data_IF_509899578260
#
_entry.id   IF_509899578260
#
_cell.length_a   1.000
_cell.length_b   1.000
_cell.length_c   1.000
_cell.angle_alpha   90.00
_cell.angle_beta   90.00
_cell.angle_gamma   90.00
#
_symmetry.space_group_name_H-M   'P 1'
#
loop_
_entity.id
_entity.type
_entity.pdbx_description
1 polymer ?
#
# COMPACT_ATOMS: atom_id res chain seq x y z
N UNK A 1 5.97 17.97 -3.80
CA UNK A 1 6.12 17.14 -2.80
C UNK A 1 7.23 16.09 -3.43
N UNK A 2 8.00 15.69 -2.72
CA UNK A 2 9.31 14.50 -3.55
C UNK A 2 8.99 13.21 -2.88
N UNK A 3 8.94 12.53 -3.57
CA UNK A 3 8.97 11.18 -2.88
C UNK A 3 10.12 10.32 -3.88
N UNK A 4 10.20 9.20 -3.29
CA UNK A 4 11.08 7.91 -4.24
C UNK A 4 10.79 6.64 -4.03
N UNK A 5 10.35 5.98 -4.00
CA UNK A 5 10.43 4.55 -3.71
C UNK A 5 12.74 3.70 -3.90
N UNK A 6 13.09 3.46 -2.65
CA UNK A 6 15.04 3.56 -2.66
C UNK A 6 15.40 4.09 -1.81
N UNK A 7 14.87 5.54 -1.22
CA UNK A 7 15.89 6.30 -0.31
C UNK A 7 16.46 5.54 0.62
N UNK A 8 17.93 5.61 1.26
CA UNK A 8 18.39 4.60 1.64
C UNK A 8 18.62 5.08 3.58
N UNK A 9 18.25 6.34 3.53
CA UNK A 9 18.38 6.68 5.10
C UNK A 9 17.75 8.47 5.02
N UNK A 10 18.13 8.69 6.50
CA UNK A 10 17.88 10.21 6.95
C UNK A 10 18.48 11.32 6.14
N UNK A 11 20.35 10.49 6.27
CA UNK A 11 21.19 11.38 5.46
C UNK A 11 20.92 11.62 4.40
N UNK A 12 20.61 10.38 2.92
CA UNK A 12 20.20 10.76 1.74
C UNK A 12 18.80 11.91 1.38
N UNK A 13 17.62 12.03 2.41
CA UNK A 13 17.04 12.43 2.17
C UNK A 13 17.08 13.65 3.01
N UNK A 14 18.09 14.15 3.59
CA UNK A 14 18.44 15.32 3.84
C UNK A 14 19.02 15.60 2.56
N UNK A 15 19.98 15.19 2.02
CA UNK A 15 20.97 15.63 0.68
C UNK A 15 19.84 16.34 -0.11
N UNK A 16 18.45 15.17 -0.22
CA UNK A 16 17.89 15.89 -1.38
C UNK A 16 17.17 16.86 -1.25
N UNK A 17 16.55 17.56 0.43
CA UNK A 17 16.18 18.63 0.57
C UNK A 17 16.90 19.96 0.61
N UNK A 18 18.10 19.32 1.42
CA UNK A 18 19.41 20.57 0.49
C UNK A 18 19.97 21.29 -1.19
N UNK A 19 19.27 19.77 -1.67
CA UNK A 19 19.77 19.75 -3.08
C UNK A 19 18.43 20.86 -3.72
N UNK A 20 17.17 20.42 -3.08
CA UNK A 20 16.31 21.10 -3.92
C UNK A 20 16.40 22.91 -3.22
N UNK A 21 16.85 23.02 -2.19
CA UNK A 21 17.30 24.33 -1.21
C UNK A 21 18.45 25.15 -2.33
N UNK A 22 19.36 24.42 -2.18
CA UNK A 22 20.35 24.82 -3.07
C UNK A 22 20.35 25.24 -4.49
N UNK A 23 19.28 24.47 -5.32
CA UNK A 23 18.71 24.83 -6.74
C UNK A 23 18.07 25.93 -6.60
N UNK A 24 17.23 26.38 -5.47
CA UNK A 24 15.98 27.57 -5.49
C UNK A 24 15.15 26.60 -5.79
N UNK A 25 14.31 25.79 -5.91
CA UNK A 25 13.58 24.92 -6.47
C UNK A 25 12.40 24.75 -5.13
N UNK A 26 11.24 25.30 -5.23
CA UNK A 26 10.24 24.81 -3.60
C UNK A 26 10.25 23.59 -3.27
N UNK A 27 10.13 23.40 -2.26
CA UNK A 27 10.02 21.87 -1.72
C UNK A 27 9.13 21.82 -0.51
N UNK A 28 7.71 21.40 -0.35
CA UNK A 28 7.08 21.95 0.63
C UNK A 28 6.67 20.73 1.66
N UNK A 29 7.20 19.61 0.95
CA UNK A 29 6.51 18.06 1.42
C UNK A 29 7.60 17.26 0.89
N UNK A 30 8.37 16.38 1.57
CA UNK A 30 9.30 15.35 1.56
C UNK A 30 8.62 13.76 2.19
N UNK A 31 9.15 12.55 1.23
CA UNK A 31 8.15 11.74 1.70
C UNK A 31 9.04 10.77 1.42
N UNK A 32 9.03 9.54 2.29
CA UNK A 32 9.55 8.06 2.11
C UNK A 32 8.56 7.22 2.29
N UNK A 33 9.37 5.68 1.11
CA UNK A 33 7.92 4.96 0.71
C UNK A 33 8.81 3.67 1.74
N UNK A 34 8.60 2.60 1.73
CA UNK A 34 8.68 1.69 2.83
C UNK A 34 9.82 1.75 2.90
N UNK A 35 10.99 1.61 2.26
CA UNK A 35 12.50 1.65 2.71
C UNK A 35 13.01 2.29 4.49
N UNK A 36 11.87 3.39 5.25
CA UNK A 36 12.20 3.66 5.77
C UNK A 36 11.65 2.53 7.36
N UNK A 37 10.95 1.35 6.79
CA UNK A 37 10.79 0.84 7.54
C UNK A 37 11.34 -0.84 8.27
N UNK A 38 11.51 -0.98 9.40
CA UNK A 38 12.43 -1.77 9.47
C UNK A 38 12.03 -3.10 9.39
N UNK A 39 12.44 -4.15 7.97
CA UNK A 39 11.62 -4.96 7.54
C UNK A 39 10.35 -5.07 6.88
N UNK A 40 9.85 -3.87 6.32
CA UNK A 40 8.73 -3.40 5.22
C UNK A 40 7.88 -3.57 6.91
N UNK A 41 8.26 -3.67 7.82
CA UNK A 41 6.93 -3.76 9.02
C UNK A 41 6.62 -1.75 9.38
N UNK A 42 4.89 -2.00 9.03
CA UNK A 42 4.17 -0.53 9.41
C UNK A 42 4.72 -0.42 10.80
N UNK A 43 4.73 0.94 11.25
CA UNK A 43 5.24 1.87 12.60
C UNK A 43 6.64 1.06 12.83
N UNK A 44 7.43 0.33 12.49
CA UNK A 44 8.29 0.09 12.59
C UNK A 44 9.35 1.33 12.24
N UNK A 45 10.66 1.83 12.31
CA UNK A 45 11.86 2.40 12.16
C UNK A 45 13.03 1.49 11.66
N UNK A 46 13.59 1.54 10.93
CA UNK A 46 14.73 0.94 10.82
C UNK A 46 15.89 1.19 11.36
N UNK A 47 16.61 0.52 12.45
CA UNK A 47 17.48 1.03 13.47
C UNK A 47 18.56 1.22 12.96
N UNK A 48 19.37 1.23 11.71
CA UNK A 48 20.18 1.42 11.09
C UNK A 48 20.36 1.79 10.10
N UNK A 49 19.71 2.96 9.06
CA UNK A 49 19.21 3.83 8.41
C UNK A 49 18.06 4.86 8.48
N UNK A 50 17.41 4.75 9.51
CA UNK A 50 16.15 5.59 9.66
C UNK A 50 15.85 5.75 10.82
N UNK A 51 16.39 5.27 11.85
CA UNK A 51 16.54 5.19 13.08
C UNK A 51 15.74 6.54 14.04
N UNK A 52 15.20 6.23 14.87
CA UNK A 52 14.21 7.12 15.49
C UNK A 52 14.86 8.50 16.23
N UNK A 53 16.18 8.31 16.48
CA UNK A 53 16.94 9.66 16.71
C UNK A 53 17.46 10.26 15.75
N UNK A 54 18.07 9.76 15.11
CA UNK A 54 18.39 10.61 13.44
C UNK A 54 16.98 11.41 12.99
N UNK A 55 15.92 10.49 12.88
CA UNK A 55 14.35 11.27 12.49
C UNK A 55 13.91 12.41 13.09
N UNK A 56 14.16 12.14 14.59
CA UNK A 56 13.75 13.50 15.19
C UNK A 56 14.45 14.87 15.12
N UNK A 57 15.73 14.91 14.74
CA UNK A 57 16.72 15.18 14.44
C UNK A 57 16.07 16.04 13.03
N UNK A 58 16.52 15.07 11.89
CA UNK A 58 15.91 15.26 10.45
C UNK A 58 14.65 16.48 10.62
N UNK A 59 13.16 16.15 11.49
CA UNK A 59 11.83 16.44 11.29
C UNK A 59 11.98 17.76 11.83
N UNK A 60 13.01 17.78 13.22
CA UNK A 60 13.26 19.23 13.76
C UNK A 60 13.51 20.21 12.70
N UNK A 61 14.86 19.92 12.15
CA UNK A 61 15.32 20.71 10.96
C UNK A 61 14.17 21.00 9.83
N UNK A 62 13.44 19.96 9.61
CA UNK A 62 12.42 19.96 8.50
C UNK A 62 11.37 20.79 8.84
N UNK A 63 10.71 20.91 9.82
CA UNK A 63 9.91 21.62 10.62
C UNK A 63 10.06 23.06 10.67
N UNK A 64 11.13 23.43 11.31
CA UNK A 64 12.22 24.54 11.30
C UNK A 64 11.87 25.29 10.33
N UNK A 65 11.79 25.20 9.05
CA UNK A 65 11.85 25.56 7.65
C UNK A 65 10.60 25.47 6.87
N UNK A 66 9.27 25.25 7.80
CA UNK A 66 8.23 25.44 7.47
C UNK A 66 8.17 23.99 6.17
N UNK A 67 8.45 22.78 6.48
CA UNK A 67 8.46 21.66 5.25
C UNK A 67 7.81 21.01 6.41
N UNK A 68 7.05 19.46 5.48
CA UNK A 68 6.70 18.81 5.64
C UNK A 68 6.76 17.29 5.63
N UNK A 69 6.76 16.15 6.87
CA UNK A 69 7.01 14.76 5.96
C UNK A 69 5.77 13.75 5.98
N UNK A 70 6.06 13.27 5.30
CA UNK A 70 5.03 12.17 4.77
C UNK A 70 5.19 11.22 4.52
N UNK A 71 5.10 9.98 5.37
CA UNK A 71 5.77 8.66 5.24
C UNK A 71 4.83 8.13 4.93
N UNK A 72 4.80 6.81 4.04
CA UNK A 72 3.82 5.50 3.65
C UNK A 72 3.45 4.54 4.73
N UNK A 73 2.38 4.45 4.85
CA UNK A 73 1.88 3.31 5.27
C UNK A 73 0.60 2.18 4.82
N UNK A 74 1.31 1.01 4.70
CA UNK A 74 0.59 -0.29 4.28
C UNK A 74 -0.91 -0.41 4.63
N UNK A 75 -1.60 -1.18 3.88
CA UNK A 75 -3.11 -1.46 4.11
C UNK A 75 -2.77 -2.98 4.98
N UNK A 76 -1.50 -3.56 5.32
CA UNK A 76 -1.72 -5.02 5.54
C UNK A 76 -0.42 -5.16 7.17
N UNK A 77 -0.93 -5.81 7.81
CA UNK A 77 0.24 -5.77 9.31
C UNK A 77 0.78 -7.20 9.03
N UNK A 78 2.33 -6.90 9.05
CA UNK A 78 2.93 -8.06 9.38
C UNK A 78 2.79 -8.93 10.27
N UNK A 79 2.70 -10.31 9.95
CA UNK A 79 2.13 -11.69 11.09
C UNK A 79 3.53 -11.90 11.67
N UNK A 80 3.96 -11.89 12.96
CA UNK A 80 5.15 -12.66 13.58
C UNK A 80 5.34 -13.64 13.76
N UNK A 81 6.78 -14.59 13.39
CA UNK A 81 6.87 -16.17 13.58
C UNK A 81 6.53 -16.78 14.99
N UNK A 82 5.47 -17.35 15.16
CA UNK A 82 4.67 -17.29 16.55
C UNK A 82 5.63 -18.33 16.96
N UNK A 83 6.95 -19.24 16.32
CA UNK A 83 7.89 -20.09 16.66
C UNK A 83 9.42 -19.35 17.09
N UNK A 84 9.30 -18.00 17.00
CA UNK A 84 10.40 -16.91 16.94
C UNK A 84 9.77 -15.93 17.90
N UNK A 85 10.18 -16.27 19.34
CA UNK A 85 10.16 -15.11 20.00
C UNK A 85 10.83 -13.56 19.71
N UNK A 86 11.88 -13.36 19.25
CA UNK A 86 12.63 -12.50 18.91
C UNK A 86 12.30 -11.76 17.61
N UNK A 87 11.13 -12.54 17.08
CA UNK A 87 10.44 -11.81 15.91
C UNK A 87 8.59 -11.00 16.36
N UNK A 88 8.62 -10.82 17.59
CA UNK A 88 8.04 -10.02 18.15
C UNK A 88 7.67 -8.62 17.61
N UNK A 89 6.40 -8.51 17.15
CA UNK A 89 5.68 -7.54 16.93
C UNK A 89 4.57 -7.01 17.48
N UNK A 90 4.54 -6.05 18.39
CA UNK A 90 3.09 -5.31 19.53
C UNK A 90 2.16 -4.70 18.42
N UNK A 91 2.24 -4.65 17.16
CA UNK A 91 1.10 -3.97 16.99
C UNK A 91 0.41 -4.59 16.10
N UNK A 92 0.66 -5.99 15.96
CA UNK A 92 0.04 -7.23 15.37
C UNK A 92 -0.44 -7.63 16.51
N UNK A 93 -0.26 -8.05 17.91
CA UNK A 93 -0.71 -8.50 19.09
C UNK A 93 -1.66 -7.62 19.73
N UNK A 94 -1.24 -6.29 19.40
CA UNK A 94 -2.50 -5.69 20.09
C UNK A 94 -3.76 -5.55 18.92
N UNK A 95 -3.70 -5.68 17.53
CA UNK A 95 -4.89 -5.97 16.62
C UNK A 95 -5.21 -7.36 17.37
N UNK A 96 -4.48 -8.78 16.83
CA UNK A 96 -5.10 -9.86 17.26
C UNK A 96 -5.63 -9.79 18.51
N UNK A 97 -5.35 -9.46 19.28
CA UNK A 97 -6.15 -9.14 20.72
C UNK A 97 -7.36 -8.56 20.96
N UNK A 98 -7.67 -7.91 19.73
CA UNK A 98 -8.67 -6.92 19.99
C UNK A 98 -10.22 -7.42 18.43
N UNK A 99 -9.49 -8.79 18.51
CA UNK A 99 -9.82 -9.45 16.99
C UNK A 99 -10.51 -8.29 15.50
N UNK A 100 -9.54 -7.40 15.46
CA UNK A 100 -9.40 -6.28 14.36
C UNK A 100 -8.76 -7.20 12.73
N UNK A 101 -9.24 -8.23 12.96
CA UNK A 101 -8.33 -8.62 11.60
C UNK A 101 -9.59 -9.91 11.00
N UNK A 102 -9.21 -9.70 9.36
CA UNK A 102 -10.03 -10.35 8.41
C UNK A 102 -9.62 -11.85 8.88
N UNK A 103 -10.86 -12.60 8.26
CA UNK A 103 -10.98 -14.24 8.77
C UNK A 103 -11.18 -15.25 7.58
N UNK A 104 -10.33 -16.67 7.96
CA UNK A 104 -11.34 -17.55 6.75
C UNK A 104 -12.55 -17.57 7.12
N UNK A 105 -12.78 -18.41 6.14
CA UNK A 105 -14.69 -19.05 6.50
C UNK A 105 -14.63 -19.90 7.48
N UNK A 106 -13.31 -20.45 7.92
CA UNK A 106 -13.47 -21.39 9.15
C UNK A 106 -13.15 -20.72 10.46
N UNK A 107 -13.14 -19.19 10.70
CA UNK A 107 -12.76 -17.87 11.31
C UNK A 107 -11.46 -18.03 12.17
N UNK A 108 -10.16 -19.07 11.55
CA UNK A 108 -8.46 -18.41 11.27
C UNK A 108 -8.60 -17.48 11.09
N UNK A 109 -7.64 -16.57 10.96
CA UNK A 109 -7.11 -15.59 10.62
C UNK A 109 -7.11 -15.84 8.87
N UNK A 110 -7.25 -14.73 8.27
CA UNK A 110 -6.76 -14.69 6.96
C UNK A 110 -5.40 -14.20 6.83
N UNK A 111 -4.23 -15.00 6.22
CA UNK A 111 -2.92 -14.62 5.97
C UNK A 111 -2.57 -14.68 4.59
N UNK A 112 -2.46 -13.37 4.21
CA UNK A 112 -2.01 -13.38 2.51
C UNK A 112 -0.24 -12.44 2.79
N UNK A 113 0.04 -11.81 1.58
CA UNK A 113 1.71 -12.02 1.46
C UNK A 113 1.40 -10.11 0.61
N UNK A 114 2.22 -9.68 1.84
CA UNK A 114 2.70 -7.81 1.02
C UNK A 114 4.40 -8.21 1.38
N UNK A 115 4.68 -6.74 1.29
CA UNK A 115 6.24 -6.46 1.62
C UNK A 115 6.87 -7.36 2.44
N UNK A 116 6.17 -7.23 3.71
CA UNK A 116 6.74 -7.36 5.04
C UNK A 116 6.83 -8.80 5.02
N UNK A 117 5.90 -9.73 3.82
CA UNK A 117 5.92 -11.48 3.85
C UNK A 117 4.37 -11.76 4.61
N UNK A 118 4.66 -12.41 5.58
CA UNK A 118 2.99 -12.82 5.77
C UNK A 118 2.52 -11.72 6.61
N UNK A 119 1.27 -11.56 6.33
CA UNK A 119 0.51 -10.22 6.59
C UNK A 119 -1.21 -10.83 6.97
N UNK A 120 -1.73 -10.07 7.79
CA UNK A 120 -3.43 -9.77 8.08
C UNK A 120 -3.55 -8.57 7.66
N UNK A 121 -4.79 -8.30 7.44
CA UNK A 121 -5.25 -7.06 6.95
C UNK A 121 -6.85 -7.00 7.60
N UNK A 122 -6.58 -5.38 8.26
CA UNK A 122 -7.52 -5.16 9.38
C UNK A 122 -8.93 -5.13 8.49
N UNK A 123 -9.73 -5.28 9.56
CA UNK A 123 -10.98 -5.69 9.68
C UNK A 123 -11.68 -4.39 9.98
N UNK A 124 -12.25 -3.66 8.89
CA UNK A 124 -13.20 -2.28 8.96
C UNK A 124 -14.10 -2.09 9.51
N UNK A 125 -15.06 -3.87 9.81
CA UNK A 125 -16.00 -3.78 10.10
C UNK A 125 -16.11 -4.33 11.39
N UNK A 126 -15.16 -4.31 12.04
CA UNK A 126 -14.77 -4.37 13.97
C UNK A 126 -14.93 -3.42 14.27
N UNK A 127 -15.66 -3.17 14.86
CA UNK A 127 -16.09 -1.82 16.09
C UNK A 127 -14.37 -1.82 16.56
N UNK A 128 -13.41 -2.61 16.65
CA UNK A 128 -12.08 -1.97 17.28
C UNK A 128 -11.01 -1.86 16.71
N UNK A 129 -11.29 -2.04 15.19
CA UNK A 129 -10.72 -1.52 14.01
C UNK A 129 -9.98 -0.39 13.83
N UNK A 130 -11.08 0.74 14.04
CA UNK A 130 -10.38 2.25 13.94
C UNK A 130 -9.68 2.94 15.01
N UNK A 131 -10.71 2.31 16.59
CA UNK A 131 -9.92 2.61 17.62
C UNK A 131 -8.39 1.98 17.41
N UNK A 132 -7.88 0.82 17.37
CA UNK A 132 -6.63 0.24 17.45
C UNK A 132 -5.98 0.85 16.33
N UNK A 133 -6.24 1.72 15.26
CA UNK A 133 -5.61 2.04 14.40
C UNK A 133 -5.36 3.65 14.63
N UNK A 134 -6.27 4.67 15.16
CA UNK A 134 -5.61 5.33 16.27
C UNK A 134 -4.79 5.31 16.95
N UNK A 135 -4.73 4.68 17.94
CA UNK A 135 -3.92 4.22 18.94
C UNK A 135 -2.62 3.87 18.34
N UNK A 136 -2.40 3.54 17.06
CA UNK A 136 -1.38 2.79 16.55
C UNK A 136 -0.67 4.08 16.25
N UNK A 137 -1.05 4.94 15.22
CA UNK A 137 -0.79 5.88 14.77
C UNK A 137 -0.84 6.57 15.60
N UNK A 138 -1.25 6.67 16.88
CA UNK A 138 -0.73 7.63 17.87
C UNK A 138 0.32 7.66 18.35
N UNK A 139 0.35 6.51 18.63
CA UNK A 139 2.10 5.94 19.45
C UNK A 139 2.89 6.03 18.72
N UNK A 140 2.77 5.59 17.30
CA UNK A 140 3.56 6.29 16.28
C UNK A 140 4.45 7.62 16.03
N UNK A 141 3.51 8.12 16.18
CA UNK A 141 3.82 9.74 15.91
C UNK A 141 4.56 10.19 17.21
N UNK A 142 4.57 9.56 18.55
CA UNK A 142 5.73 9.99 19.44
C UNK A 142 6.98 9.79 19.00
N UNK A 143 7.44 8.39 18.38
CA UNK A 143 8.31 8.65 18.04
C UNK A 143 8.93 9.32 16.79
N UNK A 144 7.89 9.78 15.84
CA UNK A 144 8.13 10.03 14.05
C UNK A 144 7.16 11.26 14.18
N UNK A 145 7.26 12.89 14.18
CA UNK A 145 6.60 13.59 13.93
C UNK A 145 6.41 13.39 12.67
N UNK A 146 5.33 12.56 11.96
CA UNK A 146 5.05 13.21 10.85
C UNK A 146 4.29 13.83 10.42
N UNK A 147 3.63 14.58 9.56
CA UNK A 147 2.52 16.08 9.08
C UNK A 147 1.28 15.31 7.94
N UNK A 148 1.26 14.01 7.89
CA UNK A 148 0.48 13.44 7.25
C UNK A 148 0.92 12.27 6.72
N UNK A 149 -0.50 11.52 5.82
CA UNK A 149 0.15 10.02 5.79
C UNK A 149 -0.70 9.77 4.04
N UNK A 150 0.64 8.77 3.54
CA UNK A 150 0.50 8.32 2.42
C UNK A 150 0.37 6.81 2.63
N UNK A 151 -1.65 6.61 2.63
CA UNK A 151 -1.97 5.07 2.16
C UNK A 151 -2.29 4.29 1.00
N UNK A 152 -1.18 2.85 1.68
CA UNK A 152 -0.93 2.27 0.01
C UNK A 152 -1.20 1.11 -0.02
N UNK A 153 -1.54 -0.05 -0.95
CA UNK A 153 -1.75 -1.30 -1.33
C UNK A 153 -3.36 -2.09 -0.70
N UNK A 154 -4.02 -0.74 -0.85
CA UNK A 154 -5.47 -0.80 0.05
C UNK A 154 -6.70 -0.89 -0.87
N UNK A 155 -6.56 -1.83 -2.08
CA UNK A 155 -7.21 -2.32 -2.96
C UNK A 155 -8.22 -2.87 -2.36
N UNK A 156 -7.93 -4.38 -0.94
CA UNK A 156 -6.56 -4.30 -0.51
C UNK A 156 -5.93 -5.54 -1.32
N UNK A 157 -4.68 -5.29 -1.54
CA UNK A 157 -3.80 -5.87 -2.30
C UNK A 157 -2.86 -7.38 -1.68
N UNK A 158 -2.57 -8.28 -2.34
CA UNK A 158 -1.75 -9.72 -1.67
C UNK A 158 -0.99 -10.37 -3.23
N UNK A 159 0.33 -10.24 -2.56
CA UNK A 159 1.22 -10.89 -3.36
C UNK A 159 0.75 -12.67 -3.68
N UNK A 160 -0.14 -12.88 -2.82
CA UNK A 160 -0.38 -14.52 -2.73
C UNK A 160 -1.97 -14.54 -3.46
N UNK A 161 -2.30 -15.95 -4.20
CA UNK A 161 -3.81 -16.16 -4.05
C UNK A 161 -4.33 -17.08 -3.06
N UNK A 162 -5.40 -16.47 -2.11
CA UNK A 162 -5.77 -17.02 -0.77
C UNK A 162 -5.14 -16.63 0.42
N UNK A 163 -5.15 -17.52 0.95
CA UNK A 163 -4.47 -17.42 2.69
C UNK A 163 -3.55 -18.20 2.66
N UNK A 164 -2.85 -17.77 1.86
CA UNK A 164 -1.25 -18.42 1.48
C UNK A 164 -0.42 -18.79 2.85
N UNK A 165 -0.63 -17.99 3.76
CA UNK A 165 0.32 -17.99 5.14
C UNK A 165 -0.65 -18.78 6.06
N UNK A 166 -1.58 -19.41 5.94
CA UNK A 166 -2.41 -20.22 7.08
C UNK A 166 -2.25 -21.75 7.29
N UNK A 167 -1.74 -22.32 7.98
CA UNK A 167 -0.87 -23.21 8.41
C UNK A 167 0.60 -23.27 7.64
N UNK A 168 0.95 -22.20 7.32
CA UNK A 168 2.61 -22.05 6.79
C UNK A 168 3.24 -20.95 7.70
N UNK A 169 2.27 -20.43 8.41
CA UNK A 169 3.28 -18.70 9.14
C UNK A 169 4.53 -18.98 9.89
N UNK A 170 5.03 -20.53 9.85
CA UNK A 170 6.04 -20.67 10.69
C UNK A 170 7.31 -20.28 9.52
N UNK A 171 6.73 -20.29 8.15
CA UNK A 171 7.88 -20.46 6.87
C UNK A 171 7.97 -18.88 7.23
N UNK A 172 7.41 -17.18 7.44
CA UNK A 172 7.96 -16.19 7.60
C UNK A 172 8.77 -15.90 6.52
N UNK A 173 8.66 -15.88 5.17
CA UNK A 173 9.09 -15.38 4.25
C UNK A 173 9.41 -13.74 4.74
N UNK A 174 10.64 -13.02 5.17
CA UNK A 174 10.72 -11.81 5.41
C UNK A 174 11.17 -10.74 3.80
N UNK A 175 10.96 -11.17 2.72
CA UNK A 175 10.71 -10.53 1.81
C UNK A 175 9.80 -11.34 0.52
N UNK A 176 9.00 -10.42 -0.22
CA UNK A 176 8.46 -10.65 -1.44
C UNK A 176 9.09 -11.54 -1.99
N UNK A 177 8.43 -12.82 -3.28
CA UNK A 177 8.70 -13.61 -3.40
C UNK A 177 9.35 -13.66 -5.17
N UNK A 178 9.39 -12.14 -5.21
CA UNK A 178 10.28 -11.74 -6.49
C UNK A 178 11.39 -10.86 -5.67
N UNK A 179 12.91 -10.33 -6.32
CA UNK A 179 13.43 -9.71 -6.80
C UNK A 179 12.85 -8.00 -6.40
N UNK A 180 13.54 -7.40 -6.13
CA UNK A 180 13.41 -5.59 -5.36
C UNK A 180 13.99 -5.25 -6.40
N UNK A 181 13.75 -3.88 -7.00
CA UNK A 181 14.47 -2.83 -7.83
C UNK A 181 15.72 -2.39 -6.79
N UNK A 182 16.89 -2.94 -7.50
CA UNK A 182 18.46 -3.18 -7.11
C UNK A 182 19.22 -3.82 -6.07
N UNK A 183 18.36 -5.21 -5.49
CA UNK A 183 18.60 -5.89 -5.28
C UNK A 183 19.93 -6.49 -6.06
N UNK A 184 20.60 -7.51 -5.30
CA UNK A 184 21.66 -8.11 -5.49
C UNK A 184 20.91 -9.48 -6.73
N UNK A 185 20.90 -8.93 -8.28
CA UNK A 185 20.31 -9.63 -9.57
C UNK A 185 19.46 -8.90 -9.65
N UNK A 186 19.13 -8.00 -9.44
CA UNK A 186 17.83 -7.00 -9.90
C UNK A 186 18.75 -5.45 -10.01
N UNK A 187 19.73 -5.45 -10.42
CA UNK A 187 20.25 -4.12 -10.76
C UNK A 187 19.30 -3.21 -11.78
N UNK A 188 18.79 -2.29 -11.61
CA UNK A 188 18.10 -0.90 -12.37
C UNK A 188 19.19 -0.36 -13.38
N UNK A 189 19.63 -0.80 -14.69
CA UNK A 189 20.46 -0.04 -15.02
C UNK A 189 19.22 0.94 -16.13
N UNK A 190 18.10 1.03 -15.87
CA UNK A 190 16.94 1.74 -16.78
C UNK A 190 16.79 3.02 -16.06
N UNK A 191 17.00 4.09 -16.51
CA UNK A 191 16.55 5.50 -16.54
C UNK A 191 15.58 5.55 -15.85
N UNK A 192 14.56 6.28 -15.57
CA UNK A 192 13.11 7.04 -15.71
C UNK A 192 12.22 7.42 -16.93
N UNK A 193 11.37 6.32 -17.75
CA UNK A 193 10.64 6.90 -18.88
C UNK A 193 10.91 8.03 -19.26
N UNK A 194 11.83 8.95 -20.28
CA UNK A 194 11.93 9.67 -21.15
C UNK A 194 13.32 10.45 -20.44
N UNK A 195 13.92 9.66 -19.90
CA UNK A 195 15.29 10.60 -19.90
C UNK A 195 16.37 10.13 -20.44
N UNK A 196 15.84 9.68 -21.62
CA UNK A 196 16.60 9.07 -22.89
C UNK A 196 16.01 9.83 -24.11
N UNK A 197 15.41 10.48 -24.24
CA UNK A 197 15.05 11.47 -24.84
C UNK A 197 15.52 12.97 -24.99
N UNK A 198 16.48 12.93 -26.08
CA UNK A 198 17.28 14.46 -26.20
C UNK A 198 16.39 15.36 -26.34
N UNK A 199 16.92 16.83 -26.32
CA UNK A 199 16.82 18.05 -26.16
C UNK A 199 15.54 18.79 -26.83
N UNK A 200 14.03 18.25 -27.02
CA UNK A 200 12.81 18.66 -27.39
C UNK A 200 12.22 19.18 -25.97
N UNK A 201 11.95 20.50 -26.17
CA UNK A 201 11.34 20.78 -25.20
C UNK A 201 9.77 19.80 -24.48
N UNK A 202 10.14 20.58 -23.24
CA UNK A 202 8.85 19.42 -22.57
C UNK A 202 7.68 19.82 -22.77
N UNK A 203 6.93 20.57 -23.40
CA UNK A 203 5.72 20.96 -24.02
C UNK A 203 5.51 20.08 -25.38
N UNK A 204 6.63 19.92 -26.27
CA UNK A 204 6.77 18.91 -27.90
C UNK A 204 6.63 17.84 -27.56
N UNK A 205 7.23 17.48 -26.18
CA UNK A 205 7.51 15.42 -25.50
C UNK A 205 5.78 15.19 -24.52
N UNK A 206 5.56 16.40 -24.12
CA UNK A 206 4.17 16.28 -23.53
C UNK A 206 2.76 16.18 -24.58
N UNK A 207 2.82 16.98 -25.51
CA UNK A 207 1.99 17.54 -26.47
C UNK A 207 2.18 16.06 -27.72
N UNK A 208 3.41 15.31 -27.95
CA UNK A 208 3.65 13.57 -28.47
C UNK A 208 3.38 12.30 -27.67
N UNK A 209 3.50 12.64 -26.97
CA UNK A 209 2.61 11.52 -25.73
C UNK A 209 1.13 11.74 -25.18
N UNK A 210 0.63 12.86 -25.87
CA UNK A 210 -0.85 12.94 -25.59
C UNK A 210 -1.64 12.76 -26.83
N UNK A 211 -0.93 12.90 -28.03
CA UNK A 211 -1.06 12.38 -29.03
C UNK A 211 -1.04 11.08 -29.91
N UNK A 212 0.18 10.31 -28.98
CA UNK A 212 0.36 9.15 -29.06
C UNK A 212 -0.58 8.38 -28.09
N UNK A 213 -1.20 8.89 -27.40
CA UNK A 213 -2.30 8.36 -26.53
C UNK A 213 -3.54 8.24 -26.94
N UNK A 214 -3.96 9.52 -27.26
CA UNK A 214 -4.86 9.60 -28.26
C UNK A 214 -4.81 8.59 -29.26
N UNK A 215 -4.18 8.50 -30.53
CA UNK A 215 -3.44 7.66 -31.47
C UNK A 215 -3.44 6.19 -31.19
N UNK A 216 -3.23 5.45 -29.64
CA UNK A 216 -3.14 4.27 -29.47
C UNK A 216 -4.50 4.21 -28.98
N UNK A 217 -4.98 4.85 -28.44
CA UNK A 217 -6.85 4.71 -28.35
C UNK A 217 -7.80 4.76 -29.72
N UNK A 218 -7.13 5.55 -30.68
CA UNK A 218 -7.84 5.23 -32.11
C UNK A 218 -7.16 4.62 -33.13
N UNK A 219 -6.07 3.83 -32.50
CA UNK A 219 -5.28 2.46 -33.34
C UNK A 219 -5.69 1.18 -33.23
N UNK A 220 -6.56 1.15 -32.20
CA UNK A 220 -7.27 -0.32 -31.76
C UNK A 220 -8.20 -0.60 -32.48
N UNK A 221 -8.12 -0.69 -33.47
CA UNK A 221 -8.94 -1.00 -35.41
C UNK A 221 -7.74 -1.03 -36.27
N UNK A 222 -7.36 -2.41 -36.16
CA UNK A 222 -6.68 -3.42 -37.15
C UNK A 222 -5.24 -3.61 -37.29
N UNK A 223 -4.68 -4.12 -36.73
CA UNK A 223 -3.72 -5.45 -37.04
C UNK A 223 -2.51 -5.76 -36.67
N UNK A 224 -2.46 -6.82 -36.13
CA UNK A 224 -2.25 -7.58 -35.23
C UNK A 224 -2.40 -8.85 -34.96
N UNK A 225 -1.36 -10.18 -35.27
CA UNK A 225 -1.99 -11.56 -35.21
C UNK A 225 -2.46 -12.27 -33.82
N UNK A 226 -3.63 -12.53 -33.96
CA UNK A 226 -4.38 -12.75 -32.46
C UNK A 226 -3.79 -14.16 -32.16
N UNK A 227 -2.69 -14.09 -31.38
CA UNK A 227 -2.22 -15.07 -30.27
C UNK A 227 -3.53 -14.85 -29.21
N UNK A 228 -4.98 -15.56 -29.67
CA UNK A 228 -5.86 -15.72 -28.77
C UNK A 228 -5.52 -16.40 -27.56
N UNK A 229 -4.35 -15.68 -26.16
CA UNK A 229 -4.05 -15.95 -25.22
C UNK A 229 -6.18 -15.86 -24.75
N UNK A 230 -7.11 -16.49 -24.70
CA UNK A 230 -8.05 -16.28 -23.77
C UNK A 230 -7.56 -15.79 -22.76
N UNK A 231 -7.87 -15.22 -21.32
CA UNK A 231 -7.31 -15.16 -20.66
C UNK A 231 -8.90 -16.71 -19.66
N UNK A 232 -8.48 -17.30 -19.62
CA UNK A 232 -9.06 -18.87 -19.27
C UNK A 232 -10.05 -18.04 -17.34
N UNK A 233 -11.05 -17.60 -17.40
CA UNK A 233 -11.54 -17.28 -16.29
C UNK A 233 -11.64 -18.67 -15.63
N UNK A 234 -11.73 -18.87 -13.96
CA UNK A 234 -12.71 -19.79 -13.29
C UNK A 234 -13.68 -19.83 -13.03
N UNK A 235 -14.82 -20.41 -13.48
CA UNK A 235 -16.27 -20.14 -13.72
C UNK A 235 -17.04 -21.14 -13.24
N UNK A 236 -17.96 -21.68 -12.18
CA UNK A 236 -18.78 -22.77 -11.40
C UNK A 236 -20.09 -22.18 -12.76
N UNK A 237 -20.90 -23.27 -12.95
CA UNK A 237 -22.34 -23.34 -13.64
C UNK A 237 -23.53 -23.11 -12.15
N UNK A 238 -24.16 -22.25 -12.73
CA UNK A 238 -25.08 -21.54 -11.61
C UNK A 238 -25.88 -22.94 -11.20
N UNK A 239 -25.89 -23.34 -9.32
CA UNK A 239 -26.13 -24.05 -8.74
C UNK A 239 -27.34 -23.51 -7.98
N UNK A 240 -28.74 -23.66 -7.62
CA UNK A 240 -29.69 -23.41 -7.17
C UNK A 240 -29.48 -23.19 -5.26
N UNK A 241 -29.45 -21.70 -4.90
CA UNK A 241 -28.87 -22.59 -3.42
C UNK A 241 -27.00 -22.39 -2.93
N UNK A 242 -26.02 -22.51 -3.84
CA UNK A 242 -25.13 -22.11 -3.97
C UNK A 242 -24.26 -21.09 -4.26
N UNK A 243 -23.82 -20.08 -3.57
CA UNK A 243 -23.22 -19.22 -3.66
C UNK A 243 -21.28 -19.66 -3.86
N UNK A 244 -20.81 -20.05 -5.07
CA UNK A 244 -19.69 -19.91 -5.05
C UNK A 244 -18.83 -18.19 -5.38
N UNK A 245 -18.28 -17.55 -4.37
CA UNK A 245 -17.58 -16.06 -4.49
C UNK A 245 -16.76 -16.10 -5.62
N UNK A 246 -15.82 -17.54 -5.33
CA UNK A 246 -14.33 -17.32 -5.67
C UNK A 246 -14.41 -17.25 -7.17
N UNK A 247 -15.35 -18.34 -7.80
CA UNK A 247 -15.30 -18.54 -9.00
C UNK A 247 -17.08 -18.53 -9.30
N UNK A 248 -17.53 -17.18 -9.02
CA UNK A 248 -18.83 -16.49 -10.06
C UNK A 248 -19.31 -17.19 -11.01
N UNK A 249 -20.05 -17.35 -11.54
CA UNK A 249 -21.00 -18.21 -12.64
C UNK A 249 -20.97 -16.79 -13.98
N UNK A 250 -20.96 -15.46 -13.31
CA UNK A 250 -20.44 -14.60 -14.22
C UNK A 250 -18.95 -14.02 -14.15
N UNK A 251 -18.11 -13.87 -14.90
CA UNK A 251 -17.15 -13.24 -13.96
C UNK A 251 -16.26 -12.45 -14.88
N UNK A 252 -16.48 -10.86 -14.13
CA UNK A 252 -16.00 -9.63 -14.94
C UNK A 252 -14.93 -9.94 -15.61
N UNK A 253 -14.87 -8.64 -16.60
CA UNK A 253 -13.46 -8.56 -17.45
C UNK A 253 -12.59 -8.09 -16.57
N UNK A 254 -12.19 -8.47 -15.32
CA UNK A 254 -10.64 -7.83 -15.04
C UNK A 254 -9.57 -8.41 -15.39
N UNK A 255 -8.90 -7.20 -15.62
CA UNK A 255 -7.93 -7.33 -16.21
C UNK A 255 -6.55 -8.50 -15.85
N UNK A 256 -6.75 -8.41 -14.39
CA UNK A 256 -5.68 -9.51 -13.56
C UNK A 256 -5.74 -10.75 -13.84
N UNK A 257 -7.30 -11.10 -13.82
CA UNK A 257 -7.80 -12.39 -13.59
C UNK A 257 -8.86 -13.16 -12.56
N UNK A 258 -8.55 -13.84 -12.49
CA UNK A 258 -9.47 -13.92 -11.44
C UNK A 258 -10.00 -13.33 -10.21
N UNK A 259 -11.04 -13.06 -9.26
CA UNK A 259 -11.10 -12.18 -8.30
C UNK A 259 -9.86 -12.26 -7.47
N UNK A 260 -9.42 -12.87 -7.10
CA UNK A 260 -8.35 -13.30 -6.25
C UNK A 260 -7.22 -13.08 -6.34
N UNK A 261 -6.74 -12.79 -7.42
CA UNK A 261 -5.66 -12.63 -7.93
C UNK A 261 -5.08 -11.07 -7.56
N UNK A 262 -3.74 -10.98 -7.60
CA UNK A 262 -3.34 -9.56 -6.39
C UNK A 262 -4.19 -9.38 -5.42
N UNK A 263 -5.02 -9.80 -5.07
CA UNK A 263 -6.06 -9.35 -3.64
C UNK A 263 -6.46 -9.78 -2.97
N UNK A 264 -7.10 -9.76 -1.89
CA UNK A 264 -7.58 -10.66 -0.67
C UNK A 264 -8.80 -11.71 -1.17
N UNK A 265 -8.96 -12.70 -1.01
CA UNK A 265 -9.93 -13.32 -1.94
C UNK A 265 -11.09 -13.40 -1.77
N UNK A 266 -12.33 -13.63 -2.10
CA UNK A 266 -14.00 -13.03 -1.82
C UNK A 266 -14.69 -13.90 -0.99
N UNK A 267 -13.65 -15.27 -0.07
CA UNK A 267 -14.52 -15.84 0.57
C UNK A 267 -13.36 -15.58 1.92
N UNK A 268 -12.72 -14.55 1.56
CA UNK A 268 -12.19 -13.82 3.14
C UNK A 268 -13.51 -13.35 3.76
N UNK A 269 -13.35 -13.36 5.30
CA UNK A 269 -14.99 -13.68 6.13
C UNK A 269 -14.40 -12.21 6.71
N UNK A 270 -15.64 -10.70 7.15
CA UNK A 270 -15.36 -10.15 8.05
C UNK A 270 -16.05 -10.80 9.45
N UNK A 271 -16.13 -10.12 10.08
CA UNK A 271 -16.56 -10.08 11.58
C UNK A 271 -17.94 -10.30 11.86
N UNK A 272 -18.66 -9.48 10.89
CA UNK A 272 -20.02 -9.31 10.74
C UNK A 272 -20.81 -10.61 10.05
N UNK A 273 -19.71 -11.21 9.15
CA UNK A 273 -20.15 -12.81 8.93
C UNK A 273 -20.04 -12.59 6.90
N UNK A 274 -19.88 -10.72 7.12
CA UNK A 274 -19.77 -10.53 5.68
C UNK A 274 -18.66 -11.31 4.44
N UNK A 275 -19.21 -11.33 3.14
CA UNK A 275 -17.94 -12.08 2.90
C UNK A 275 -17.49 -10.88 1.79
N UNK A 276 -16.08 -10.87 1.60
CA UNK A 276 -15.52 -9.87 1.17
C UNK A 276 -15.40 -9.67 -0.60
N UNK A 277 -16.46 -10.84 -0.95
CA UNK A 277 -16.73 -10.92 -2.37
C UNK A 277 -17.80 -9.52 -2.19
N UNK A 278 -18.24 -9.13 -0.91
CA UNK A 278 -19.71 -8.15 -1.52
C UNK A 278 -19.23 -6.99 -1.12
N UNK A 279 -17.86 -6.76 -0.30
CA UNK A 279 -17.45 -4.93 0.10
C UNK A 279 -15.67 -5.02 -0.30
N UNK A 280 -15.48 -5.67 -1.18
CA UNK A 280 -13.59 -5.65 -1.86
C UNK A 280 -13.54 -3.79 -2.13
N UNK A 281 -14.36 -3.35 -2.79
CA UNK A 281 -14.17 -2.27 -3.27
C UNK A 281 -14.74 -0.87 -2.20
N UNK A 282 -14.60 -1.69 -1.05
CA UNK A 282 -14.84 -0.62 0.20
C UNK A 282 -13.87 -0.14 0.89
N UNK A 283 -12.88 -1.20 1.18
CA UNK A 283 -11.58 -1.71 1.82
C UNK A 283 -10.63 -0.44 2.07
N UNK A 284 -10.03 -0.14 0.60
CA UNK A 284 -9.69 1.35 0.49
C UNK A 284 -10.29 2.89 1.15
N UNK A 285 -11.65 2.89 0.75
CA UNK A 285 -12.22 4.07 1.50
C UNK A 285 -12.30 3.66 3.19
N UNK A 286 -12.40 2.65 3.37
CA UNK A 286 -12.76 2.07 5.19
C UNK A 286 -11.39 2.54 5.87
N UNK A 287 -10.37 2.27 5.15
CA UNK A 287 -8.99 2.16 5.83
C UNK A 287 -8.49 4.05 5.88
N UNK A 288 -9.08 5.17 4.82
CA UNK A 288 -8.51 6.21 4.39
C UNK A 288 -9.81 7.03 5.29
N UNK A 289 -11.11 6.69 5.89
CA UNK A 289 -11.55 7.28 6.96
C UNK A 289 -11.04 6.67 8.26
N UNK A 290 -10.52 5.55 8.40
CA UNK A 290 -10.03 5.39 9.87
C UNK A 290 -8.69 5.91 9.73
N UNK A 291 -7.79 6.05 9.04
CA UNK A 291 -6.47 7.26 8.80
C UNK A 291 -6.75 8.82 9.49
N UNK A 292 -8.06 9.02 8.89
CA UNK A 292 -8.40 10.06 8.47
C UNK A 292 -9.15 11.03 10.03
N UNK A 293 -9.61 9.40 10.55
CA UNK A 293 -9.95 9.81 12.32
C UNK A 293 -8.65 9.27 13.49
N UNK A 294 -7.55 8.77 12.73
CA UNK A 294 -6.35 9.06 13.63
C UNK A 294 -5.58 10.23 13.42
N UNK A 295 -5.51 10.87 12.33
CA UNK A 295 -5.24 11.76 12.22
C UNK A 295 -5.60 13.26 12.84
N UNK A 296 -7.07 13.24 12.87
CA UNK A 296 -7.86 14.14 13.46
C UNK A 296 -7.13 14.03 15.75
N UNK A 297 -6.74 12.50 16.11
CA UNK A 297 -6.40 12.41 17.14
C UNK A 297 -4.94 13.08 17.20
N UNK A 298 -4.17 12.55 16.33
CA UNK A 298 -2.70 13.14 15.80
C UNK A 298 -2.74 14.57 16.51
N UNK A 299 -3.76 15.22 15.16
CA UNK A 299 -3.24 16.90 15.31
C UNK A 299 -5.03 17.62 15.80
N UNK A 300 -4.95 17.76 16.54
CA UNK A 300 -6.25 18.38 17.17
C UNK A 300 -6.44 19.72 16.29
N UNK A 301 -7.41 19.88 15.41
CA UNK A 301 -8.11 21.68 15.11
C UNK A 301 -7.44 21.60 13.79
N UNK A 302 -6.83 20.64 13.18
CA UNK A 302 -5.66 20.64 11.89
C UNK A 302 -6.68 20.09 11.08
N UNK A 303 -6.72 20.07 9.84
CA UNK A 303 -7.13 19.37 8.73
C UNK A 303 -6.16 18.38 8.24
N UNK A 304 -6.41 17.24 8.45
CA UNK A 304 -5.85 16.05 8.40
C UNK A 304 -5.49 15.95 6.40
N UNK A 305 -3.66 15.37 6.28
CA UNK A 305 -3.23 15.29 4.86
C UNK A 305 -3.15 13.85 4.38
N UNK A 306 -4.11 13.44 3.64
CA UNK A 306 -3.72 11.74 3.20
C UNK A 306 -4.08 11.36 1.98
N UNK A 307 -2.93 11.09 1.36
CA UNK A 307 -3.09 10.53 0.10
C UNK A 307 -3.44 8.46 0.10
N UNK A 308 -4.05 8.25 -0.75
CA UNK A 308 -4.94 7.07 -0.98
C UNK A 308 -5.05 6.34 -2.20
N UNK A 309 -4.54 5.55 -2.13
CA UNK A 309 -4.36 4.13 -4.09
C UNK A 309 -6.10 4.33 -3.94
N UNK A 310 -6.13 3.03 -2.95
CA UNK A 310 -7.88 2.72 -3.62
C UNK A 310 -8.80 3.49 -3.02
N UNK A 311 -10.06 3.88 -4.30
CA UNK A 311 -10.95 4.58 -4.05
C UNK A 311 -12.39 3.99 -4.17
N UNK A 312 -13.54 4.57 -3.30
CA UNK A 312 -14.67 4.67 -3.43
C UNK A 312 -15.92 5.99 -3.80
N UNK A 313 -16.68 5.46 -4.12
CA UNK A 313 -17.71 7.05 -4.31
C UNK A 313 -17.87 7.90 -2.79
N UNK A 314 -17.18 8.54 -2.10
CA UNK A 314 -17.65 9.66 -1.49
C UNK A 314 -15.86 9.66 -1.04
N UNK A 315 -15.03 8.90 -1.03
CA UNK A 315 -13.67 9.08 -0.65
C UNK A 315 -13.47 10.37 -0.44
N UNK A 316 -13.32 11.35 -1.50
CA UNK A 316 -12.73 12.84 -1.18
C UNK A 316 -13.17 13.53 -0.56
N UNK A 317 -14.24 13.01 0.49
CA UNK A 317 -14.28 13.61 1.66
C UNK A 317 -12.98 13.88 2.92
N UNK A 318 -12.52 12.54 2.84
CA UNK A 318 -11.31 12.47 4.12
C UNK A 318 -9.85 12.30 2.78
N UNK A 319 -9.51 11.99 2.26
CA UNK A 319 -8.46 11.53 1.36
C UNK A 319 -8.40 12.18 -0.18
N UNK A 320 -6.81 12.49 -0.09
CA UNK A 320 -6.94 13.00 -1.86
C UNK A 320 -6.26 11.17 -2.35
N UNK A 321 -5.58 11.36 -3.72
CA UNK A 321 -5.35 10.21 -4.78
C UNK A 321 -4.60 10.92 -5.76
N UNK A 322 -3.65 10.01 -6.46
CA UNK A 322 -3.15 10.53 -7.61
C UNK A 322 -2.66 9.01 -8.36
N UNK A 323 -2.47 9.06 -9.39
CA UNK A 323 -2.44 7.95 -10.68
C UNK A 323 -2.24 6.85 -10.80
N UNK A 324 -1.62 6.33 -9.47
CA UNK A 324 -1.24 4.55 -9.29
C UNK A 324 0.11 5.34 -10.20
N UNK A 325 0.56 3.71 -10.81
CA UNK A 325 1.97 3.21 -10.99
C UNK A 325 0.96 2.59 -12.32
#
# INVERSE_FOLDING_TARGET
HQCRWGYQSWTVLQEVVDNFRKFDIPLENIWTDIDYMKLYRDFEMDPNTFSVAEGKDFLAKLHANNQHYIPIVDSAIYHPNPANATDAYPIFDRGNSSDVFLRNPDSSLYIGSVWPGYAVFPDWHSDQAVPWWVNEMSMWHDDINFDGIWIDMSEVSSFCVGSCGSGNVTLNPVHPPFLLPGEIGDIQYDYPEGFNLTNSTEASSISSLASIQAAATATTTATGSSTTSSTSYLRTTPTPGVRDVNYPPYVINNVQGDLAVHAVSPNATHIDGIEEYDVHNLFGHQILNATYQALLNVFPGKRPFIIGRSTFAGTGKWAGHWGGD
#
